data_IF_689974315637
#
_entry.id   IF_689974315637
#
_cell.length_a   1.000
_cell.length_b   1.000
_cell.length_c   1.000
_cell.angle_alpha   90.00
_cell.angle_beta   90.00
_cell.angle_gamma   90.00
#
_symmetry.space_group_name_H-M   'P 1'
#
loop_
_entity.id
_entity.type
_entity.pdbx_description
1 polymer ?
#
# COMPACT_ATOMS: atom_id res chain seq x y z
N UNK A 1 -20.22 -31.10 -8.22
CA UNK A 1 -18.79 -30.34 -8.23
C UNK A 1 -17.59 -31.09 -7.90
N UNK A 2 -17.47 -31.97 -8.08
CA UNK A 2 -15.86 -32.79 -7.69
C UNK A 2 -14.86 -31.58 -7.46
N UNK A 3 -14.52 -31.03 -6.46
CA UNK A 3 -13.04 -30.21 -6.25
C UNK A 3 -11.62 -31.01 -6.65
N UNK A 4 -10.96 -30.60 -7.51
CA UNK A 4 -9.70 -31.87 -7.23
C UNK A 4 -9.03 -31.80 -6.21
N UNK A 5 -8.48 -33.26 -5.97
CA UNK A 5 -7.49 -33.39 -4.51
C UNK A 5 -6.40 -32.71 -4.65
N UNK A 6 -5.94 -31.97 -5.89
CA UNK A 6 -5.08 -31.32 -5.47
C UNK A 6 -4.95 -29.56 -5.06
N UNK A 7 -6.58 -28.96 -5.49
CA UNK A 7 -7.15 -27.78 -4.87
C UNK A 7 -7.29 -28.18 -3.25
N UNK A 8 -7.93 -29.41 -2.52
CA UNK A 8 -8.09 -29.29 -1.37
C UNK A 8 -6.28 -29.26 -0.40
N UNK A 9 -5.71 -29.97 -1.50
CA UNK A 9 -3.86 -30.33 -0.71
C UNK A 9 -3.10 -28.65 -0.77
N UNK A 10 -3.49 -28.08 -1.77
CA UNK A 10 -3.39 -26.25 -1.62
C UNK A 10 -3.92 -26.07 -0.48
N UNK A 11 -5.22 -25.85 -0.42
CA UNK A 11 -5.77 -25.05 0.06
C UNK A 11 -5.74 -25.67 1.93
N UNK A 12 -5.46 -27.10 2.10
CA UNK A 12 -4.82 -27.22 3.35
C UNK A 12 -3.36 -27.39 3.96
N UNK A 13 -2.61 -26.70 2.93
CA UNK A 13 -1.18 -26.35 2.89
C UNK A 13 -1.21 -24.76 3.04
N UNK A 14 -2.12 -24.03 2.42
CA UNK A 14 -2.35 -22.54 2.75
C UNK A 14 -3.22 -22.32 4.39
N UNK A 15 -3.79 -23.26 4.91
CA UNK A 15 -4.22 -23.06 6.15
C UNK A 15 -3.65 -23.32 7.05
N UNK A 16 -2.38 -24.15 6.79
CA UNK A 16 -1.47 -25.03 7.96
C UNK A 16 -0.59 -24.05 8.76
N UNK A 17 -0.18 -22.82 7.75
CA UNK A 17 0.80 -21.82 7.60
C UNK A 17 -0.13 -20.34 8.48
N UNK A 18 -0.44 -20.34 9.55
CA UNK A 18 -1.29 -18.95 10.06
C UNK A 18 0.22 -17.80 10.12
N UNK A 19 -0.09 -17.13 9.18
CA UNK A 19 0.81 -15.63 9.06
C UNK A 19 0.12 -14.59 9.14
N UNK A 20 0.41 -13.53 9.95
CA UNK A 20 -0.19 -12.26 9.85
C UNK A 20 1.07 -11.46 9.16
N UNK A 21 0.36 -10.62 8.21
CA UNK A 21 0.59 -9.62 7.17
C UNK A 21 1.12 -8.17 7.68
N UNK A 22 2.25 -7.88 7.81
CA UNK A 22 2.19 -6.45 8.20
C UNK A 22 2.85 -5.49 7.31
N UNK A 23 2.47 -4.14 7.40
CA UNK A 23 3.36 -3.18 6.24
C UNK A 23 4.85 -2.92 7.09
N UNK A 24 5.58 -3.22 5.86
CA UNK A 24 7.03 -2.25 6.15
C UNK A 24 7.17 -1.44 5.04
N UNK A 25 7.99 -0.54 5.60
CA UNK A 25 8.96 0.69 4.77
C UNK A 25 10.11 0.02 4.11
N UNK A 26 9.60 -0.07 2.79
CA UNK A 26 10.74 -0.11 2.04
C UNK A 26 12.21 0.10 2.19
N UNK A 27 13.30 -0.09 2.81
CA UNK A 27 14.46 0.77 2.87
C UNK A 27 15.32 1.11 1.16
N UNK A 28 14.45 2.38 0.65
CA UNK A 28 15.49 2.68 -0.19
C UNK A 28 17.19 3.27 0.35
N UNK A 29 17.90 1.95 -0.56
CA UNK A 29 19.33 2.35 -0.31
C UNK A 29 19.03 3.59 -1.13
N UNK A 30 20.13 4.67 -0.21
CA UNK A 30 20.38 6.23 -0.39
C UNK A 30 21.25 5.78 -2.30
N UNK A 31 20.59 5.93 -3.19
CA UNK A 31 20.75 6.43 -4.61
C UNK A 31 20.54 7.52 -4.66
N UNK A 32 22.07 7.71 -5.15
CA UNK A 32 22.32 9.71 -5.50
C UNK A 32 21.71 10.63 -6.07
N UNK A 33 20.99 9.63 -6.75
CA UNK A 33 20.00 10.51 -7.69
C UNK A 33 18.30 10.18 -7.55
N UNK A 34 17.86 10.17 -6.18
CA UNK A 34 16.89 10.07 -5.79
C UNK A 34 16.11 11.46 -5.31
N UNK A 35 14.86 11.83 -6.48
CA UNK A 35 14.15 12.68 -5.84
C UNK A 35 13.46 12.72 -4.48
N UNK A 36 13.60 13.67 -3.75
CA UNK A 36 12.86 13.52 -2.31
C UNK A 36 11.67 13.40 -2.52
N UNK A 37 10.96 12.00 -1.95
CA UNK A 37 9.38 12.12 -1.23
C UNK A 37 9.30 12.11 -0.15
N UNK A 38 8.43 13.05 0.30
CA UNK A 38 7.93 12.80 2.05
C UNK A 38 7.18 11.40 2.01
N UNK A 39 6.43 10.46 1.73
CA UNK A 39 6.19 9.17 1.67
C UNK A 39 6.67 8.08 1.34
N UNK A 40 7.07 7.54 1.44
CA UNK A 40 7.87 6.09 0.93
C UNK A 40 7.49 4.90 0.55
N UNK A 41 7.76 4.22 0.00
CA UNK A 41 7.28 2.76 -0.52
C UNK A 41 7.18 2.08 0.66
N UNK A 42 5.95 0.83 0.19
CA UNK A 42 5.88 0.22 1.98
C UNK A 42 5.83 -1.34 1.08
N UNK A 43 5.81 -2.68 1.58
CA UNK A 43 5.83 -4.18 1.38
C UNK A 43 5.12 -4.38 2.23
N UNK A 44 4.00 -5.78 2.05
CA UNK A 44 3.57 -6.88 2.88
C UNK A 44 4.95 -7.75 3.14
N UNK A 45 4.93 -7.72 4.64
CA UNK A 45 5.81 -8.65 5.34
C UNK A 45 4.93 -9.57 6.13
N UNK A 46 4.92 -10.74 6.20
CA UNK A 46 4.54 -11.76 6.51
C UNK A 46 5.16 -12.25 8.18
N UNK A 47 4.38 -12.50 9.36
CA UNK A 47 5.41 -12.83 10.31
C UNK A 47 4.68 -14.14 10.91
N UNK A 48 5.10 -15.51 11.54
CA UNK A 48 4.33 -15.98 11.67
C UNK A 48 4.50 -15.84 13.06
N UNK A 49 2.84 -15.92 13.80
CA UNK A 49 2.77 -16.04 15.27
C UNK A 49 2.07 -18.04 15.60
N UNK A 50 2.71 -17.76 16.92
CA UNK A 50 2.39 -19.14 17.67
C UNK A 50 1.55 -18.95 18.68
N UNK A 51 -0.15 -18.95 18.84
CA UNK A 51 -0.85 -18.49 20.01
C UNK A 51 -0.55 -19.62 20.60
N UNK A 52 -0.43 -19.34 21.96
CA UNK A 52 -0.69 -20.56 22.75
C UNK A 52 -2.70 -20.71 22.80
N UNK A 53 -2.95 -21.64 22.24
CA UNK A 53 -4.26 -21.93 22.25
C UNK A 53 -4.71 -22.92 23.42
N UNK A 54 -6.07 -23.01 23.91
CA UNK A 54 -6.60 -24.12 24.79
C UNK A 54 -7.20 -25.05 24.32
N UNK A 55 -7.69 -24.97 22.95
CA UNK A 55 -8.81 -25.35 22.53
C UNK A 55 -8.24 -25.52 20.59
N UNK A 56 -8.37 -26.87 19.75
CA UNK A 56 -8.03 -26.65 18.86
C UNK A 56 -8.82 -26.42 17.64
N UNK A 57 -10.12 -26.03 17.77
CA UNK A 57 -11.08 -25.29 17.15
C UNK A 57 -11.10 -23.96 16.90
N UNK A 58 -11.20 -23.51 18.73
CA UNK A 58 -11.02 -21.77 18.69
C UNK A 58 -9.28 -21.56 18.27
N UNK A 59 -8.68 -22.32 18.38
CA UNK A 59 -7.12 -21.52 17.71
C UNK A 59 -7.17 -21.38 16.04
N UNK A 60 -7.91 -22.60 15.48
CA UNK A 60 -8.47 -22.52 14.17
C UNK A 60 -8.96 -20.71 13.70
N UNK A 61 -9.93 -21.02 14.62
CA UNK A 61 -11.06 -19.67 14.14
C UNK A 61 -10.62 -17.69 14.41
N UNK A 62 -9.27 -18.26 15.45
CA UNK A 62 -8.62 -17.37 15.72
C UNK A 62 -7.61 -16.80 14.48
N UNK A 63 -6.77 -17.87 14.24
CA UNK A 63 -5.69 -18.03 13.33
C UNK A 63 -6.64 -17.19 12.00
N UNK A 64 -7.55 -17.77 11.78
CA UNK A 64 -8.26 -17.60 10.55
C UNK A 64 -8.22 -16.30 10.19
N UNK A 65 -8.98 -15.69 11.53
CA UNK A 65 -9.60 -14.41 11.29
C UNK A 65 -8.78 -12.98 11.60
N UNK A 66 -7.44 -13.56 12.82
CA UNK A 66 -6.34 -12.84 12.55
C UNK A 66 -5.19 -12.87 11.32
N UNK A 67 -4.95 -14.07 10.97
CA UNK A 67 -4.74 -14.21 9.46
C UNK A 67 -5.17 -13.10 8.46
N UNK A 68 -6.24 -13.46 7.96
CA UNK A 68 -7.27 -12.52 6.81
C UNK A 68 -7.67 -11.39 7.05
N UNK A 69 -7.30 -10.83 8.61
CA UNK A 69 -7.72 -9.58 9.02
C UNK A 69 -6.94 -8.63 8.91
N UNK A 70 -5.22 -9.33 9.26
CA UNK A 70 -4.10 -8.55 8.91
C UNK A 70 -3.37 -8.42 7.24
N UNK A 71 -3.94 -9.63 6.51
CA UNK A 71 -3.98 -9.35 5.18
C UNK A 71 -4.86 -7.72 4.76
N UNK A 72 -5.89 -8.14 4.81
CA UNK A 72 -7.10 -6.43 4.78
C UNK A 72 -5.98 -5.79 5.21
N UNK A 73 -6.23 -5.64 6.35
CA UNK A 73 -5.70 -3.93 7.32
C UNK A 73 -4.44 -3.94 6.18
N UNK A 74 -3.45 -4.28 6.85
CA UNK A 74 -2.28 -3.87 6.28
C UNK A 74 -2.56 -3.86 4.94
N UNK A 75 -2.50 -4.93 3.94
CA UNK A 75 -3.01 -4.30 2.61
C UNK A 75 -3.47 -3.23 2.24
N UNK A 76 -4.55 -3.07 2.66
CA UNK A 76 -5.42 -1.40 2.56
C UNK A 76 -4.25 -0.16 2.92
N UNK A 77 -3.54 -0.48 3.80
CA UNK A 77 -2.27 0.52 4.13
C UNK A 77 -1.09 1.22 3.28
N UNK A 78 -0.99 -0.39 3.02
CA UNK A 78 0.58 -0.15 1.71
C UNK A 78 -0.51 0.14 0.63
N UNK A 79 -1.39 -0.21 0.16
CA UNK A 79 -1.89 -0.06 -1.40
C UNK A 79 -2.15 1.38 -0.78
N UNK A 80 -2.81 1.91 -0.27
CA UNK A 80 -3.03 3.83 0.20
C UNK A 80 -1.75 4.63 -0.24
N UNK A 81 -0.44 4.03 0.79
CA UNK A 81 0.43 4.69 1.03
C UNK A 81 1.16 4.69 -0.26
N UNK A 82 1.26 3.68 -1.23
CA UNK A 82 2.03 3.54 -2.37
C UNK A 82 1.73 4.09 -3.62
N UNK A 83 0.22 4.58 -3.27
CA UNK A 83 -0.79 5.32 -4.34
C UNK A 83 -0.30 6.57 -4.06
N UNK A 84 0.23 7.36 -2.75
CA UNK A 84 0.23 8.35 -2.34
C UNK A 84 1.38 8.80 -2.90
N UNK A 85 2.68 8.15 -2.68
CA UNK A 85 3.82 8.18 -2.84
C UNK A 85 4.19 8.06 -4.94
N UNK A 86 3.46 7.08 -5.17
CA UNK A 86 3.54 7.44 -6.75
C UNK A 86 2.72 8.37 -7.01
N UNK A 87 1.69 9.40 -6.84
CA UNK A 87 1.20 10.50 -7.30
C UNK A 87 2.48 11.80 -6.52
N UNK A 88 3.11 11.72 -5.29
CA UNK A 88 3.71 12.43 -5.12
C UNK A 88 5.33 12.96 -5.84
N UNK A 89 5.86 10.96 -6.54
CA UNK A 89 6.83 11.27 -7.31
C UNK A 89 6.49 11.81 -8.46
N UNK A 90 4.63 12.14 -8.87
CA UNK A 90 5.03 12.16 -10.46
C UNK A 90 4.90 13.73 -10.15
N UNK A 91 4.05 14.01 -9.04
CA UNK A 91 3.71 16.00 -9.15
C UNK A 91 4.95 16.53 -8.67
N UNK A 92 6.15 15.66 -7.90
CA UNK A 92 7.64 16.43 -7.82
C UNK A 92 8.32 16.02 -8.58
N UNK A 93 9.03 14.94 -8.78
CA UNK A 93 10.10 14.73 -9.36
C UNK A 93 9.95 14.09 -10.92
N UNK A 94 8.92 13.53 -11.21
CA UNK A 94 8.62 13.59 -12.46
C UNK A 94 8.37 14.76 -13.82
N UNK A 95 9.06 14.87 -14.46
CA UNK A 95 8.56 16.10 -15.50
C UNK A 95 7.25 15.45 -16.53
N UNK A 96 6.54 14.91 -15.99
CA UNK A 96 5.48 13.95 -16.58
C UNK A 96 4.13 14.70 -16.22
N UNK A 97 2.99 14.35 -16.50
CA UNK A 97 1.36 15.30 -16.85
C UNK A 97 1.20 16.00 -15.49
N UNK A 98 1.19 15.40 -14.43
CA UNK A 98 1.04 16.01 -13.55
C UNK A 98 1.79 16.79 -13.11
N UNK A 99 2.98 16.66 -12.98
CA UNK A 99 3.74 18.09 -12.40
C UNK A 99 3.64 19.31 -13.51
N UNK A 100 3.44 18.64 -14.38
CA UNK A 100 2.90 20.45 -15.55
C UNK A 100 1.56 20.94 -15.51
N UNK A 101 0.48 19.93 -14.95
CA UNK A 101 -0.81 20.60 -14.42
C UNK A 101 -0.71 21.16 -13.19
N UNK A 102 0.30 20.67 -12.12
CA UNK A 102 0.55 21.71 -11.24
C UNK A 102 1.01 22.50 -11.40
N UNK A 103 2.14 22.80 -11.98
CA UNK A 103 2.52 24.17 -12.54
C UNK A 103 1.66 25.19 -12.88
N UNK A 104 0.82 24.60 -14.01
CA UNK A 104 -0.48 25.49 -14.70
C UNK A 104 -1.27 26.14 -13.69
N UNK A 105 -1.67 25.01 -12.79
CA UNK A 105 -2.67 25.34 -11.64
C UNK A 105 -2.14 26.67 -10.88
N UNK A 106 -1.24 26.28 -10.16
CA UNK A 106 -0.55 27.60 -9.46
C UNK A 106 -0.43 28.96 -10.11
N UNK A 107 -0.06 28.25 -11.34
CA UNK A 107 0.40 30.09 -12.20
C UNK A 107 -1.04 30.67 -12.38
N UNK A 108 -1.90 29.88 -12.20
CA UNK A 108 -3.53 30.54 -12.52
C UNK A 108 -4.15 31.63 -11.39
N UNK A 109 -3.69 31.23 -10.08
CA UNK A 109 -3.52 31.90 -8.87
C UNK A 109 -2.86 33.16 -8.88
N UNK A 110 -1.55 32.82 -9.73
CA UNK A 110 -0.38 34.09 -9.18
C UNK A 110 -0.73 35.06 -10.82
N UNK A 111 -1.28 35.00 -11.66
CA UNK A 111 -2.35 35.52 -12.41
C UNK A 111 -2.61 37.16 -11.84
N UNK A 112 -2.39 38.32 -11.73
CA UNK A 112 -3.11 39.70 -11.85
C UNK A 112 -4.34 39.34 -12.18
N UNK A 113 -5.37 39.81 -11.68
CA UNK A 113 -6.86 40.00 -12.27
C UNK A 113 -6.89 40.88 -13.06
N UNK A 114 -7.40 40.78 -14.42
CA UNK A 114 -7.26 41.71 -15.71
C UNK A 114 -8.08 42.95 -15.12
N UNK A 115 -6.87 44.29 -15.18
CA UNK A 115 -7.73 45.46 -14.34
C UNK A 115 -8.59 46.02 -15.62
N UNK A 116 -10.08 46.26 -15.19
CA UNK A 116 -10.96 47.08 -16.08
C UNK A 116 -10.27 47.75 -16.80
N UNK A 117 -10.34 47.84 -18.26
CA UNK A 117 -10.17 48.76 -19.01
C UNK A 117 -10.88 50.28 -19.12
N UNK A 118 -10.90 51.13 -18.31
CA UNK A 118 -11.89 52.41 -18.62
C UNK A 118 -11.88 52.97 -19.97
N UNK A 119 -12.91 52.91 -19.97
CA UNK A 119 -13.55 53.07 -21.47
C UNK A 119 -13.88 54.79 -21.00
#
# INVERSE_FOLDING_TARGET
MRIPETLSVILLAISLSACVAVPVVDQEEASPSSCRTYTKSMSLKTVQINPNCGSYNECLAVMLTVSAGSVIISGSIVLTNNTVHWLEYQGTCSKGYLNAIRQQFIDSFNKPKPHPRSE
#
